data_IF_569984709682
#
_entry.id   IF_569984709682
#
_cell.length_a   1.000
_cell.length_b   1.000
_cell.length_c   1.000
_cell.angle_alpha   90.00
_cell.angle_beta   90.00
_cell.angle_gamma   90.00
#
_symmetry.space_group_name_H-M   'P 1'
#
loop_
_entity.id
_entity.type
_entity.pdbx_description
1 polymer ?
#
# COMPACT_ATOMS: atom_id res chain seq x y z
N UNK A 1 15.15 18.22 -4.27
CA UNK A 1 13.34 18.09 -4.70
C UNK A 1 13.38 19.22 -4.16
N UNK A 2 11.90 20.32 -4.46
CA UNK A 2 11.39 21.15 -3.67
C UNK A 2 10.42 20.22 -2.43
N UNK A 3 10.48 21.05 -1.52
CA UNK A 3 10.02 20.30 -0.51
C UNK A 3 8.14 20.62 -0.66
N UNK A 4 7.18 20.10 -0.68
CA UNK A 4 5.73 20.09 -1.73
C UNK A 4 5.24 20.56 0.18
N UNK A 5 4.27 21.94 0.14
CA UNK A 5 3.94 22.29 1.21
C UNK A 5 2.61 22.24 1.20
N UNK A 6 1.67 22.63 1.80
CA UNK A 6 0.35 23.47 1.81
C UNK A 6 -0.05 24.45 1.17
N UNK A 7 0.47 25.32 0.66
CA UNK A 7 0.74 26.52 -0.31
C UNK A 7 1.01 25.53 -1.54
N UNK A 8 1.45 24.49 -2.13
CA UNK A 8 1.41 23.97 -3.36
C UNK A 8 0.07 22.76 -3.35
N UNK A 9 -0.84 22.49 -2.67
CA UNK A 9 -2.45 22.15 -2.58
C UNK A 9 -3.38 22.97 -3.05
N UNK A 10 -3.93 21.97 -4.21
CA UNK A 10 -5.42 22.73 -4.75
C UNK A 10 -6.47 21.99 -3.43
N UNK A 11 -6.38 20.86 -3.64
CA UNK A 11 -7.05 20.02 -2.62
C UNK A 11 -6.74 18.83 -2.29
N UNK A 12 -7.99 18.14 -1.46
CA UNK A 12 -7.33 17.13 -0.65
C UNK A 12 -9.58 16.26 -1.02
N UNK A 13 -9.04 14.78 -1.18
CA UNK A 13 -10.06 14.12 -1.28
C UNK A 13 -10.06 12.36 -0.54
N UNK A 14 -10.74 12.39 -0.21
CA UNK A 14 -11.06 10.87 0.06
C UNK A 14 -11.98 9.77 -1.17
N UNK A 15 -11.45 9.46 -1.22
CA UNK A 15 -12.05 7.93 -2.52
C UNK A 15 -12.26 6.87 -1.51
N UNK A 16 -12.75 5.85 -2.31
CA UNK A 16 -13.08 4.60 -1.73
C UNK A 16 -12.11 3.46 -0.89
N UNK A 17 -10.73 3.72 -1.01
CA UNK A 17 -9.54 2.97 -0.92
C UNK A 17 -8.27 3.79 -0.38
N UNK A 18 -8.30 4.90 -0.58
CA UNK A 18 -7.51 5.84 -0.77
C UNK A 18 -7.56 8.10 -0.41
N UNK A 19 -6.49 8.10 -0.12
CA UNK A 19 -6.68 9.65 0.26
C UNK A 19 -5.99 10.62 -0.93
N UNK A 20 -6.28 11.27 -1.42
CA UNK A 20 -5.61 12.05 -2.73
C UNK A 20 -5.46 13.79 -2.39
N UNK A 21 -4.81 13.79 -2.97
CA UNK A 21 -3.88 15.28 -2.95
C UNK A 21 -3.89 15.45 -4.12
N UNK A 22 -4.32 16.87 -5.12
CA UNK A 22 -4.02 17.48 -5.95
C UNK A 22 -3.34 18.63 -5.79
N UNK A 23 -2.11 18.92 -6.38
CA UNK A 23 -1.57 19.85 -6.38
C UNK A 23 -1.89 20.86 -7.49
N UNK A 24 -1.34 22.20 -7.35
CA UNK A 24 -2.25 23.48 -7.97
C UNK A 24 -1.04 23.23 -9.22
N UNK A 25 -0.16 22.83 -9.46
CA UNK A 25 0.27 22.74 -10.90
C UNK A 25 -0.51 21.46 -12.03
N UNK A 26 -1.18 20.40 -11.22
CA UNK A 26 -2.00 19.58 -11.72
C UNK A 26 -1.30 18.22 -11.49
N UNK A 27 -0.75 18.21 -10.99
CA UNK A 27 0.29 16.51 -10.58
C UNK A 27 -1.00 16.05 -9.27
N UNK A 28 -1.25 14.83 -9.07
CA UNK A 28 -2.23 14.09 -8.74
C UNK A 28 -1.35 12.86 -7.74
N UNK A 29 -1.49 13.18 -6.65
CA UNK A 29 -1.12 12.01 -5.75
C UNK A 29 -1.74 11.34 -4.46
N UNK A 30 -1.46 10.17 -4.26
CA UNK A 30 -2.87 9.28 -3.71
C UNK A 30 -1.88 8.15 -2.58
N UNK A 31 -2.11 8.09 -1.03
CA UNK A 31 -2.25 7.08 -0.47
C UNK A 31 -3.18 6.08 0.18
N UNK A 32 -2.95 4.87 -0.43
CA UNK A 32 -3.79 3.82 0.29
C UNK A 32 -4.27 3.76 1.90
N UNK A 33 -5.56 3.68 2.15
CA UNK A 33 -5.78 3.91 3.47
C UNK A 33 -5.51 2.54 3.95
N UNK A 34 -5.25 1.48 3.21
CA UNK A 34 -4.98 0.22 3.56
C UNK A 34 -3.63 0.21 3.71
N UNK A 35 -2.79 0.83 3.66
CA UNK A 35 -1.64 0.88 3.76
C UNK A 35 -1.11 1.69 5.59
N UNK A 36 -2.12 2.05 6.06
CA UNK A 36 -1.82 2.68 7.20
C UNK A 36 -2.63 1.97 8.30
N UNK A 37 -2.52 1.49 9.28
CA UNK A 37 -3.30 1.13 10.22
C UNK A 37 -4.77 1.66 10.88
N UNK A 38 -4.27 2.79 11.41
CA UNK A 38 -4.90 4.07 12.11
C UNK A 38 -6.20 4.65 10.81
N UNK A 39 -5.53 4.44 9.74
CA UNK A 39 -6.76 5.08 8.45
C UNK A 39 -7.41 3.91 8.53
N UNK A 40 -7.40 2.17 8.26
CA UNK A 40 -8.03 1.32 8.55
C UNK A 40 -9.54 1.38 8.92
N UNK A 41 -8.98 1.24 10.46
CA UNK A 41 -10.12 1.49 11.52
C UNK A 41 -10.84 2.82 11.68
N UNK A 42 -10.28 3.92 10.41
CA UNK A 42 -10.98 4.94 10.59
C UNK A 42 -12.30 5.12 10.08
N UNK A 43 -13.30 5.90 10.13
CA UNK A 43 -14.86 5.97 9.72
C UNK A 43 -14.76 6.91 8.47
N UNK A 44 -15.35 6.84 7.48
CA UNK A 44 -15.45 8.07 6.45
C UNK A 44 -15.66 9.19 6.60
N UNK A 45 -15.84 9.80 7.81
CA UNK A 45 -16.33 11.09 8.67
C UNK A 45 -15.35 11.36 8.92
N UNK A 46 -14.15 10.18 9.63
CA UNK A 46 -13.08 11.19 10.23
C UNK A 46 -11.51 11.14 9.38
N UNK A 47 -12.28 10.43 7.88
CA UNK A 47 -11.15 10.61 6.73
C UNK A 47 -11.38 11.72 6.23
N UNK A 48 -13.05 12.28 5.73
CA UNK A 48 -12.90 13.32 5.46
C UNK A 48 -12.21 14.46 6.34
N UNK A 49 -12.45 14.58 7.44
CA UNK A 49 -12.41 15.52 8.48
C UNK A 49 -11.13 15.89 8.69
N UNK A 50 -10.39 15.17 7.36
CA UNK A 50 -8.89 15.77 7.19
C UNK A 50 -8.41 17.11 7.06
N UNK A 51 -7.30 17.51 7.08
CA UNK A 51 -6.94 19.08 7.12
C UNK A 51 -5.03 18.95 6.42
N UNK A 52 -4.83 19.93 5.59
CA UNK A 52 -3.55 20.32 5.17
C UNK A 52 -2.78 21.18 6.30
N UNK A 53 -1.68 20.53 6.45
CA UNK A 53 -1.07 21.87 7.39
C UNK A 53 0.66 22.05 7.39
N UNK A 54 1.56 22.40 6.93
CA UNK A 54 2.71 22.53 5.99
C UNK A 54 2.96 21.57 5.67
N UNK A 55 3.82 20.46 5.61
CA UNK A 55 3.80 19.70 4.91
C UNK A 55 3.37 18.20 4.97
N UNK A 56 1.86 17.96 5.16
CA UNK A 56 1.07 16.69 5.70
C UNK A 56 -0.35 17.22 5.11
N UNK A 57 -0.97 15.71 5.21
CA UNK A 57 -2.43 15.78 5.79
C UNK A 57 -2.51 15.27 6.88
N UNK A 58 -3.26 16.26 8.18
CA UNK A 58 -3.51 15.79 9.28
C UNK A 58 -5.08 15.05 9.70
N UNK A 59 -5.04 13.80 10.29
CA UNK A 59 -6.40 13.44 10.84
C UNK A 59 -6.32 13.51 12.29
N UNK A 60 -7.23 14.70 12.74
CA UNK A 60 -7.05 15.16 14.10
C UNK A 60 -8.03 14.15 14.73
N UNK A 61 -8.70 13.60 14.62
CA UNK A 61 -9.87 12.02 14.97
C UNK A 61 -8.96 11.26 15.15
N UNK A 62 -7.56 11.05 14.65
CA UNK A 62 -7.05 9.63 14.67
C UNK A 62 -5.48 9.79 15.26
N UNK A 63 -4.99 11.19 15.48
CA UNK A 63 -3.42 11.43 15.93
C UNK A 63 -2.44 11.29 14.89
N UNK A 64 -2.93 10.93 13.81
CA UNK A 64 -2.12 10.45 12.58
C UNK A 64 -1.90 11.90 11.20
N UNK A 65 -1.07 11.61 10.83
CA UNK A 65 -0.31 12.32 9.45
C UNK A 65 0.19 11.93 8.68
N UNK A 66 -0.12 12.13 7.10
CA UNK A 66 0.61 11.63 6.27
C UNK A 66 1.53 12.37 5.50
N UNK A 67 2.51 12.79 5.94
CA UNK A 67 3.43 13.28 4.53
C UNK A 67 3.07 13.82 3.01
N UNK A 68 3.02 15.10 2.38
CA UNK A 68 2.53 15.70 1.35
C UNK A 68 3.52 14.76 0.65
N UNK A 69 5.00 14.63 0.96
CA UNK A 69 5.85 13.97 0.17
C UNK A 69 5.66 12.88 -0.54
N UNK A 70 5.05 12.08 0.82
CA UNK A 70 4.82 10.42 0.49
C UNK A 70 3.34 10.22 -0.58
N UNK A 71 3.04 11.13 -0.96
CA UNK A 71 1.80 11.20 -2.05
C UNK A 71 2.32 10.83 -3.38
N UNK A 72 3.49 11.79 -3.53
CA UNK A 72 3.98 11.58 -4.89
C UNK A 72 5.45 10.97 -4.91
N UNK A 73 5.72 10.07 -3.46
CA UNK A 73 7.05 9.31 -3.97
C UNK A 73 6.74 8.04 -4.85
N UNK A 74 7.30 7.69 -5.64
CA UNK A 74 7.37 6.50 -6.30
C UNK A 74 6.88 5.25 -4.94
N UNK A 75 5.51 4.93 -5.20
CA UNK A 75 5.13 3.31 -4.25
C UNK A 75 5.81 1.94 -4.69
N UNK A 76 6.72 2.06 -3.92
CA UNK A 76 7.23 0.31 -4.03
C UNK A 76 6.07 -0.52 -3.49
N UNK A 77 4.84 -0.55 -4.53
CA UNK A 77 4.26 -1.68 -4.41
C UNK A 77 5.00 -2.67 -4.75
N UNK A 78 5.24 -3.48 -4.17
CA UNK A 78 6.01 -4.69 -3.89
C UNK A 78 4.54 -5.85 -3.76
N UNK A 79 3.94 -6.03 -5.00
CA UNK A 79 2.49 -6.70 -4.84
C UNK A 79 2.78 -7.84 -3.78
N UNK A 80 3.69 -9.04 -4.14
CA UNK A 80 4.71 -10.04 -3.42
C UNK A 80 4.42 -9.64 -2.11
N UNK A 81 5.61 -8.98 -1.56
CA UNK A 81 5.80 -8.44 -0.49
C UNK A 81 4.43 -8.03 0.63
N UNK A 82 3.84 -7.24 -0.03
CA UNK A 82 2.41 -6.85 0.44
C UNK A 82 1.34 -8.14 0.87
N UNK A 83 1.25 -9.16 0.74
CA UNK A 83 0.59 -10.29 1.02
C UNK A 83 1.26 -10.80 1.85
N UNK A 84 2.39 -10.69 2.49
CA UNK A 84 2.45 -11.19 3.39
C UNK A 84 3.02 -10.43 4.80
N UNK A 85 2.96 -8.73 4.67
CA UNK A 85 2.40 -8.42 5.39
C UNK A 85 1.07 -7.92 5.80
N UNK A 86 0.08 -8.24 4.98
CA UNK A 86 -1.24 -8.13 5.25
C UNK A 86 -1.58 -9.56 5.81
N UNK A 87 -1.04 -10.83 6.17
CA UNK A 87 -1.47 -12.06 6.06
C UNK A 87 0.01 -12.35 6.75
N UNK A 88 0.17 -12.26 8.07
CA UNK A 88 1.27 -12.67 8.84
C UNK A 88 1.39 -13.84 9.41
N UNK A 89 0.20 -14.93 9.14
CA UNK A 89 -0.37 -16.24 9.27
C UNK A 89 0.66 -16.91 8.12
N UNK A 90 0.63 -16.38 6.59
CA UNK A 90 1.54 -16.91 5.85
C UNK A 90 3.30 -16.89 5.53
N UNK A 91 3.74 -18.08 5.90
CA UNK A 91 4.95 -18.20 5.42
C UNK A 91 5.40 -18.39 4.28
N UNK A 92 6.03 -17.40 3.61
CA UNK A 92 6.99 -17.00 2.44
C UNK A 92 7.77 -18.17 1.98
N UNK A 93 8.23 -19.29 3.05
CA UNK A 93 9.30 -19.66 2.59
C UNK A 93 8.62 -21.48 2.48
N UNK A 94 7.42 -21.67 3.42
CA UNK A 94 6.39 -22.86 2.85
C UNK A 94 5.82 -22.33 1.63
N UNK A 95 5.46 -21.22 1.23
CA UNK A 95 4.65 -20.90 -0.31
C UNK A 95 5.78 -21.42 -1.16
N UNK A 96 6.90 -20.35 -1.29
CA UNK A 96 8.41 -20.72 -2.43
C UNK A 96 8.47 -22.06 -2.58
N UNK A 97 8.49 -23.08 -1.64
CA UNK A 97 8.61 -24.81 -1.47
C UNK A 97 7.29 -25.20 -2.00
N UNK A 98 6.17 -24.74 -1.54
CA UNK A 98 4.85 -25.42 -2.82
C UNK A 98 4.68 -24.51 -4.26
N UNK A 99 5.36 -23.55 -4.41
CA UNK A 99 5.32 -22.89 -5.70
C UNK A 99 6.21 -23.65 -6.47
N UNK A 100 7.45 -24.43 -6.20
CA UNK A 100 8.66 -24.35 -6.77
C UNK A 100 9.67 -23.66 -7.41
N UNK A 101 9.52 -22.42 -6.01
CA UNK A 101 10.97 -21.19 -6.55
C UNK A 101 11.34 -21.66 -5.08
N UNK A 102 13.00 -21.66 -5.71
CA UNK A 102 14.05 -21.00 -4.49
C UNK A 102 13.71 -20.14 -3.41
N UNK A 103 14.21 -20.29 -2.34
CA UNK A 103 13.32 -19.68 -1.13
C UNK A 103 13.68 -18.12 -0.87
N UNK A 104 15.79 -18.42 -1.87
CA UNK A 104 16.57 -17.14 -1.80
C UNK A 104 15.88 -16.26 -2.72
N UNK A 105 14.91 -16.71 -4.24
CA UNK A 105 15.01 -15.82 -5.02
C UNK A 105 13.38 -15.35 -4.47
N UNK A 106 12.39 -16.12 -4.22
CA UNK A 106 11.31 -15.89 -3.56
C UNK A 106 11.27 -14.43 -2.46
N UNK A 107 12.05 -14.65 -1.75
CA UNK A 107 12.54 -13.86 -0.62
C UNK A 107 13.22 -12.27 -1.15
N UNK A 108 13.84 -12.62 -1.95
CA UNK A 108 14.07 -11.31 -3.19
C UNK A 108 12.57 -10.28 -3.47
N UNK A 109 11.76 -11.62 -4.08
CA UNK A 109 10.61 -10.51 -4.50
C UNK A 109 9.70 -10.60 -3.51
N UNK A 110 9.78 -10.84 -1.91
CA UNK A 110 9.41 -10.66 -0.96
C UNK A 110 9.47 -9.34 -0.21
N UNK A 111 10.98 -9.65 -0.53
CA UNK A 111 11.33 -7.77 -0.04
C UNK A 111 11.37 -6.45 -0.69
N UNK A 112 11.45 -7.13 -2.05
CA UNK A 112 11.28 -6.62 -3.75
C UNK A 112 12.61 -5.37 -3.95
N UNK A 113 13.59 -6.74 -3.77
CA UNK A 113 14.94 -6.52 -4.33
C UNK A 113 14.51 -6.90 -5.91
N UNK A 114 13.88 -7.76 -6.16
CA UNK A 114 13.98 -8.38 -7.71
C UNK A 114 12.38 -8.28 -7.91
N UNK A 115 12.34 -7.87 -8.99
CA UNK A 115 11.05 -8.15 -9.77
C UNK A 115 10.55 -9.82 -10.69
N UNK A 116 8.98 -10.09 -10.14
CA UNK A 116 8.90 -11.35 -11.01
C UNK A 116 8.76 -10.89 -12.65
N UNK A 117 9.07 -11.86 -13.47
CA UNK A 117 8.39 -12.04 -14.77
C UNK A 117 6.71 -11.52 -14.45
N UNK A 118 5.90 -11.23 -16.09
CA UNK A 118 4.58 -10.99 -15.53
C UNK A 118 3.84 -12.56 -15.33
N UNK A 119 4.87 -13.89 -16.30
CA UNK A 119 4.21 -14.77 -15.72
C UNK A 119 4.57 -15.58 -14.50
N UNK A 120 5.90 -15.34 -14.24
CA UNK A 120 6.03 -15.43 -12.63
C UNK A 120 5.25 -14.91 -12.02
N UNK A 121 4.37 -13.80 -12.06
CA UNK A 121 3.12 -12.90 -11.01
C UNK A 121 2.46 -13.61 -11.22
N UNK A 122 2.13 -13.93 -11.91
CA UNK A 122 0.38 -14.57 -12.46
C UNK A 122 0.77 -16.29 -11.76
N UNK A 123 1.75 -17.20 -11.66
CA UNK A 123 1.99 -17.87 -11.02
C UNK A 123 1.95 -17.81 -9.74
N UNK A 124 2.47 -16.90 -8.73
CA UNK A 124 2.87 -16.72 -7.95
C UNK A 124 1.16 -16.08 -7.13
N UNK A 125 0.12 -15.22 -7.92
CA UNK A 125 -1.01 -14.83 -7.59
C UNK A 125 -2.07 -15.83 -7.41
N UNK A 126 -1.97 -17.19 -9.10
CA UNK A 126 -2.38 -18.23 -8.64
C UNK A 126 -2.95 -18.89 -7.57
N UNK A 127 -1.02 -19.04 -7.18
CA UNK A 127 -1.11 -19.86 -5.93
C UNK A 127 -1.90 -19.45 -4.42
N UNK A 128 -1.87 -17.96 -4.60
CA UNK A 128 -2.26 -17.53 -3.30
C UNK A 128 -3.91 -17.59 -3.34
N UNK A 129 -4.53 -17.82 -4.82
CA UNK A 129 -5.71 -17.54 -4.79
C UNK A 129 -6.34 -19.37 -4.57
N UNK A 130 -5.40 -20.04 -4.86
CA UNK A 130 -5.20 -21.61 -4.16
C UNK A 130 -5.17 -21.62 -3.31
N UNK A 131 -4.49 -21.42 -2.37
CA UNK A 131 -4.25 -21.52 -0.70
C UNK A 131 -5.71 -20.88 -0.19
N UNK A 132 -6.23 -19.97 -0.81
CA UNK A 132 -7.51 -19.20 -0.56
C UNK A 132 -8.60 -20.20 -0.20
N UNK A 133 -8.77 -20.54 -1.84
CA UNK A 133 -10.05 -22.12 -1.78
C UNK A 133 -9.65 -23.02 -1.22
N UNK A 134 -8.40 -23.43 -0.79
CA UNK A 134 -8.09 -24.77 0.07
C UNK A 134 -8.75 -24.52 1.43
N UNK A 135 -8.46 -23.37 1.85
CA UNK A 135 -8.35 -22.74 2.98
C UNK A 135 -10.22 -22.55 3.53
N UNK A 136 -11.01 -22.54 2.34
CA UNK A 136 -12.13 -22.48 2.59
C UNK A 136 -12.91 -23.78 2.77
N UNK A 137 -12.58 -24.69 2.47
CA UNK A 137 -12.99 -26.05 2.39
C UNK A 137 -13.08 -26.69 3.35
N UNK A 138 -11.93 -26.14 4.68
CA UNK A 138 -11.55 -26.58 6.02
C UNK A 138 -12.64 -26.49 6.84
#
# INVERSE_FOLDING_TARGET
MNDITEKDVKRVWVEKDAICVELKDGRIGKELIRDYEPLKKATREQLKNCRVDLDGVWFDDLDEGLALSGFFSPKKTNPVGRIFWLFPELNAAAFARRLGIPQPLFAAYVNGSKKPSAARRKKINDEFHRIGRELMQV
#
